data_IF_761198232088
#
_entry.id   IF_761198232088
#
_cell.length_a   1.000
_cell.length_b   1.000
_cell.length_c   1.000
_cell.angle_alpha   90.00
_cell.angle_beta   90.00
_cell.angle_gamma   90.00
#
_symmetry.space_group_name_H-M   'P 1'
#
loop_
_entity.id
_entity.type
_entity.pdbx_description
1 polymer ?
#
# COMPACT_ATOMS: atom_id res chain seq x y z
N UNK A 1 -5.65 -0.23 10.15
CA UNK A 1 -4.49 -0.70 10.56
C UNK A 1 -3.29 0.30 10.09
N UNK A 2 -3.01 0.87 11.06
CA UNK A 2 -1.98 2.12 10.69
C UNK A 2 -0.39 1.69 10.25
N UNK A 3 -0.35 1.74 9.05
CA UNK A 3 1.01 1.75 8.39
C UNK A 3 2.14 2.72 8.36
N UNK A 4 1.49 3.89 9.22
CA UNK A 4 2.38 4.88 9.95
C UNK A 4 2.87 5.03 11.48
N UNK A 5 3.11 3.55 11.77
CA UNK A 5 3.97 3.19 12.79
C UNK A 5 5.37 2.96 11.93
N UNK A 6 5.63 2.66 10.94
CA UNK A 6 6.61 2.21 10.32
C UNK A 6 7.22 3.57 9.99
N UNK A 7 6.38 4.82 9.23
CA UNK A 7 7.00 5.91 8.62
C UNK A 7 7.40 6.24 10.43
N UNK A 8 6.97 6.51 11.43
CA UNK A 8 7.81 6.71 13.05
C UNK A 8 8.98 6.28 12.99
N UNK A 9 9.35 5.08 13.10
CA UNK A 9 9.79 4.52 13.74
C UNK A 9 11.40 4.55 12.64
N UNK A 10 10.71 4.53 11.46
CA UNK A 10 12.00 4.77 10.22
C UNK A 10 12.45 5.91 10.22
N UNK A 11 11.75 7.51 10.54
CA UNK A 11 12.04 8.57 11.06
C UNK A 11 12.69 8.30 12.21
N UNK A 12 12.37 7.88 13.70
CA UNK A 12 13.48 7.88 14.37
C UNK A 12 14.60 6.88 13.99
N UNK A 13 15.07 6.17 13.39
CA UNK A 13 16.18 5.51 13.10
C UNK A 13 17.20 6.25 12.09
N UNK A 14 16.65 6.77 11.05
CA UNK A 14 17.03 8.09 10.20
C UNK A 14 18.25 8.93 11.51
N UNK A 15 17.02 9.77 12.37
CA UNK A 15 17.31 10.72 13.16
C UNK A 15 18.86 10.03 14.08
N UNK A 16 18.38 8.92 14.40
CA UNK A 16 19.48 8.05 15.25
C UNK A 16 20.88 7.88 14.26
N UNK A 17 20.99 7.95 13.47
CA UNK A 17 22.04 7.16 12.40
C UNK A 17 22.30 6.48 12.34
N UNK A 18 20.91 4.82 12.47
CA UNK A 18 20.38 3.88 12.49
C UNK A 18 20.49 3.23 11.02
N UNK A 19 20.89 3.37 9.68
CA UNK A 19 20.57 3.48 8.39
C UNK A 19 19.99 1.76 8.39
N UNK A 20 20.22 0.73 8.87
CA UNK A 20 19.99 -0.85 8.85
C UNK A 20 18.60 -1.09 9.45
N UNK A 21 18.36 -0.14 10.38
CA UNK A 21 17.01 -0.22 10.83
C UNK A 21 16.33 0.40 10.30
N UNK A 22 16.41 1.93 9.67
CA UNK A 22 15.99 2.87 8.95
C UNK A 22 15.02 1.17 7.31
N UNK A 23 16.34 0.89 6.76
CA UNK A 23 15.96 -0.09 6.12
C UNK A 23 14.71 -0.77 6.43
N UNK A 24 15.16 -1.61 7.32
CA UNK A 24 13.92 -2.59 8.21
C UNK A 24 12.66 -2.09 7.81
N UNK A 25 12.81 -0.63 8.67
CA UNK A 25 11.11 -0.31 8.95
C UNK A 25 10.65 0.11 7.53
N UNK A 26 11.39 0.59 6.57
CA UNK A 26 10.92 0.95 5.07
C UNK A 26 10.33 -0.43 5.01
N UNK A 27 11.24 -1.78 4.71
CA UNK A 27 10.50 -2.91 4.21
C UNK A 27 9.42 -3.40 4.47
N UNK A 28 9.30 -3.26 6.14
CA UNK A 28 7.94 -3.36 7.10
C UNK A 28 6.94 -2.13 6.35
N UNK A 29 6.70 -0.85 6.38
CA UNK A 29 5.95 -0.49 5.68
C UNK A 29 5.42 -0.51 4.35
N UNK A 30 6.72 -1.28 3.17
CA UNK A 30 5.79 -1.89 2.44
C UNK A 30 5.02 -2.64 2.23
N UNK A 31 5.49 -3.90 3.30
CA UNK A 31 4.89 -5.26 3.67
C UNK A 31 3.30 -4.43 4.19
N UNK A 32 3.16 -3.74 5.41
CA UNK A 32 1.98 -3.10 5.63
C UNK A 32 0.90 -2.70 4.29
N UNK A 33 1.29 -1.95 4.04
CA UNK A 33 0.08 -1.59 2.58
C UNK A 33 0.06 -2.64 1.43
N UNK A 34 1.28 -3.48 1.08
CA UNK A 34 0.76 -4.32 -0.05
C UNK A 34 -0.14 -5.32 0.52
N UNK A 35 0.48 -6.30 1.98
CA UNK A 35 -0.76 -7.02 2.13
C UNK A 35 -1.94 -6.53 2.61
N UNK A 36 -2.04 -5.37 3.46
CA UNK A 36 -3.28 -4.53 3.82
C UNK A 36 -3.91 -4.45 2.69
N UNK A 37 -4.00 -4.12 1.35
CA UNK A 37 -4.81 -3.78 -0.08
C UNK A 37 -4.82 -4.67 -0.32
N UNK A 38 -4.41 -6.01 -0.63
CA UNK A 38 -4.08 -7.55 -0.76
C UNK A 38 -5.54 -8.12 0.14
N UNK A 39 -5.46 -7.99 1.35
CA UNK A 39 -6.37 -8.47 1.95
C UNK A 39 -7.63 -8.19 1.86
N UNK A 40 -7.64 -6.86 1.44
CA UNK A 40 -9.39 -5.99 1.27
C UNK A 40 -9.93 -5.91 0.36
N UNK A 41 -9.12 -6.24 -1.08
CA UNK A 41 -9.41 -6.72 -1.98
C UNK A 41 -9.89 -8.58 -2.14
N UNK A 42 -9.22 -9.26 -1.27
CA UNK A 42 -9.63 -10.63 -1.43
C UNK A 42 -11.04 -10.64 -0.27
N UNK A 43 -11.48 -9.83 0.29
CA UNK A 43 -12.83 -9.38 1.28
C UNK A 43 -13.89 -8.65 0.40
N UNK A 44 -13.19 -7.95 -1.07
CA UNK A 44 -14.22 -7.52 -1.32
C UNK A 44 -14.46 -6.06 -1.17
N UNK A 45 -13.86 -6.15 -0.63
CA UNK A 45 -13.80 -4.38 0.47
C UNK A 45 -13.07 -3.29 -0.28
N UNK A 46 -13.31 -2.94 -1.90
CA UNK A 46 -12.54 -2.36 -2.65
C UNK A 46 -12.84 -0.70 -2.28
N UNK A 47 -13.20 0.02 -2.23
CA UNK A 47 -13.48 1.15 -1.84
C UNK A 47 -12.43 1.88 -0.67
N UNK A 48 -12.38 0.84 0.14
CA UNK A 48 -11.19 0.70 1.73
C UNK A 48 -9.58 0.26 1.18
N UNK A 49 -10.14 -0.56 0.08
CA UNK A 49 -8.57 -0.95 -1.23
C UNK A 49 -8.36 0.06 -1.62
N UNK A 50 -8.96 1.33 -2.17
CA UNK A 50 -8.68 2.01 -2.92
C UNK A 50 -7.85 2.95 -2.37
N UNK A 51 -8.84 3.67 -0.70
CA UNK A 51 -8.23 4.01 0.00
C UNK A 51 -7.33 4.25 0.79
N UNK A 52 -6.50 2.77 0.51
CA UNK A 52 -5.48 2.24 1.37
C UNK A 52 -3.95 2.60 0.19
N UNK A 53 -4.75 2.07 -0.94
CA UNK A 53 -3.91 2.26 -2.22
C UNK A 53 -3.55 3.98 -2.35
N UNK A 54 -4.41 4.95 -2.41
CA UNK A 54 -3.85 6.15 -2.48
C UNK A 54 -2.93 6.34 -1.51
N UNK A 55 -3.24 6.37 0.24
CA UNK A 55 -2.17 6.62 1.37
C UNK A 55 -0.81 5.51 0.82
N UNK A 56 -0.88 4.35 0.23
CA UNK A 56 0.06 3.53 -0.20
C UNK A 56 1.40 4.82 -1.23
N UNK A 57 0.05 5.08 -2.25
CA UNK A 57 0.84 6.43 -3.19
C UNK A 57 1.76 7.10 -2.82
N UNK A 58 0.82 8.16 -1.77
CA UNK A 58 1.46 9.23 -0.99
C UNK A 58 2.72 8.82 -0.38
N UNK A 59 2.93 7.64 0.45
CA UNK A 59 3.85 7.11 1.17
C UNK A 59 5.01 6.69 0.31
N UNK A 60 4.65 6.30 -1.07
CA UNK A 60 5.87 6.15 -2.00
C UNK A 60 6.58 7.00 -2.24
N UNK A 61 5.92 7.97 -2.79
CA UNK A 61 6.20 9.30 -2.44
C UNK A 61 7.24 10.27 -2.24
N UNK A 62 6.54 10.12 -0.59
CA UNK A 62 7.18 10.88 0.71
C UNK A 62 8.63 10.36 0.57
N UNK A 63 8.98 9.24 0.77
CA UNK A 63 9.67 8.09 1.12
C UNK A 63 10.44 7.83 0.02
N UNK A 64 10.29 7.59 -1.31
CA UNK A 64 10.75 7.29 -2.75
C UNK A 64 11.14 5.93 -2.41
N UNK A 65 10.06 5.32 -2.37
CA UNK A 65 9.96 3.99 -2.41
C UNK A 65 8.93 3.35 -3.98
N UNK A 66 10.03 3.26 -4.99
CA UNK A 66 9.46 2.83 -6.09
C UNK A 66 8.23 1.37 -5.84
N UNK A 67 9.20 0.44 -5.20
CA UNK A 67 8.06 -1.10 -5.17
C UNK A 67 7.16 -0.83 -4.86
N UNK A 68 6.81 0.20 -4.14
CA UNK A 68 6.15 0.59 -2.93
C UNK A 68 4.85 1.17 -3.98
N UNK A 69 5.05 2.61 -4.90
CA UNK A 69 4.45 2.42 -6.07
C UNK A 69 4.01 1.24 -7.35
N UNK A 70 4.88 0.85 -7.32
CA UNK A 70 4.83 -0.29 -8.26
C UNK A 70 3.52 -1.21 -7.89
N UNK A 71 3.56 -1.50 -6.74
CA UNK A 71 2.42 -2.97 -5.84
C UNK A 71 1.30 -1.73 -6.00
N UNK A 72 1.24 -0.77 -5.39
CA UNK A 72 0.17 0.14 -5.60
C UNK A 72 -0.67 0.32 -6.84
N UNK A 73 0.24 0.31 -7.79
CA UNK A 73 -0.26 0.90 -9.26
C UNK A 73 -0.87 -0.73 -9.59
N UNK A 74 -0.40 -1.37 -9.44
CA UNK A 74 -0.35 -3.07 -9.84
C UNK A 74 -1.96 -2.96 -9.67
N UNK A 75 -2.20 -3.08 -8.16
CA UNK A 75 -3.64 -3.54 -7.25
C UNK A 75 -4.75 -2.66 -7.35
N UNK A 76 -4.32 -1.27 -7.95
CA UNK A 76 -5.49 0.00 -8.69
C UNK A 76 -6.07 -0.69 -10.11
N UNK A 77 -4.96 -1.38 -10.82
CA UNK A 77 -5.49 -2.21 -11.98
C UNK A 77 -6.36 -3.56 -11.66
N UNK A 78 -5.53 -3.76 -10.87
CA UNK A 78 -6.74 -5.13 -10.35
C UNK A 78 -8.50 -4.77 -9.90
N UNK A 79 -8.12 -3.39 -8.85
CA UNK A 79 -9.69 -3.68 -8.40
C UNK A 79 -10.61 -3.11 -10.11
N UNK A 80 -9.91 -2.05 -10.68
CA UNK A 80 -10.09 -1.79 -12.11
C UNK A 80 -11.32 -2.89 -12.82
N UNK A 81 -10.11 -3.96 -13.29
CA UNK A 81 -10.58 -5.24 -13.59
C UNK A 81 -12.10 -6.06 -12.68
N UNK A 82 -11.82 -6.03 -11.63
CA UNK A 82 -13.54 -6.70 -10.43
C UNK A 82 -14.00 -5.82 -11.02
N UNK A 83 -13.89 -4.28 -10.82
CA UNK A 83 -15.31 -3.59 -11.55
C UNK A 83 -15.89 -3.86 -12.35
N UNK A 84 -15.09 -4.31 -13.72
CA UNK A 84 -15.33 -3.90 -14.95
C UNK A 84 -16.13 -5.36 -15.09
N UNK A 85 -15.65 -6.85 -14.55
CA UNK A 85 -16.18 -7.80 -14.66
C UNK A 85 -17.69 -7.45 -13.70
N UNK A 86 -17.53 -7.29 -12.84
CA UNK A 86 -18.84 -7.13 -11.61
C UNK A 86 -20.27 -6.16 -12.68
N UNK A 87 -19.43 -5.33 -13.38
CA UNK A 87 -21.02 -4.70 -14.39
C UNK A 87 -21.13 -5.53 -15.34
N UNK A 88 -19.86 -6.21 -15.89
CA UNK A 88 -20.56 -6.61 -17.15
C UNK A 88 -21.37 -7.89 -16.52
N UNK A 89 -21.52 -8.36 -15.79
CA UNK A 89 -22.03 -9.61 -14.85
C UNK A 89 -23.49 -8.85 -14.91
N UNK A 90 -23.37 -7.95 -13.98
CA UNK A 90 -25.01 -7.21 -14.22
C UNK A 90 -25.98 -6.50 -15.12
N UNK A 91 -25.20 -6.69 -16.25
CA UNK A 91 -26.18 -6.23 -17.32
C UNK A 91 -26.41 -7.19 -18.05
N UNK A 92 -25.83 -8.78 -18.03
CA UNK A 92 -26.51 -10.34 -18.50
C UNK A 92 -27.16 -10.51 -17.75
#
# INVERSE_FOLDING_TARGET
MSCGRWERLMAAAERGGNRGKALEFMEKLVECFVYGVQSLIAAGELDEAEELIKAGLEAAKKHGIEELKFHMELNQRRIKEIRERRAAAARA
#
